data_IF_495173498277
#
_entry.id   IF_495173498277
#
_cell.length_a   1.000
_cell.length_b   1.000
_cell.length_c   1.000
_cell.angle_alpha   90.00
_cell.angle_beta   90.00
_cell.angle_gamma   90.00
#
_symmetry.space_group_name_H-M   'P 1'
#
loop_
_entity.id
_entity.type
_entity.pdbx_description
1 polymer ?
#
# COMPACT_ATOMS: atom_id res chain seq x y z
N UNK A 1 -1.23 16.11 -7.09
CA UNK A 1 -1.37 15.74 -6.64
C UNK A 1 -2.60 14.61 -6.01
N UNK A 2 -1.66 13.37 -5.54
CA UNK A 2 -2.79 12.63 -5.21
C UNK A 2 -3.78 12.99 -4.02
N UNK A 3 -4.56 12.49 -3.50
CA UNK A 3 -5.32 12.88 -2.55
C UNK A 3 -5.48 11.26 -1.84
N UNK A 4 -5.48 11.32 -0.81
CA UNK A 4 -5.71 9.97 0.17
C UNK A 4 -6.35 10.19 1.45
N UNK A 5 -7.43 9.38 1.49
CA UNK A 5 -8.13 9.20 3.23
C UNK A 5 -7.70 8.22 3.91
N UNK A 6 -7.17 8.81 4.76
CA UNK A 6 -6.77 8.04 6.25
C UNK A 6 -7.71 7.32 6.91
N UNK A 7 -6.95 6.16 7.19
CA UNK A 7 -8.09 5.52 8.37
C UNK A 7 -7.20 4.44 9.15
N UNK A 8 -8.00 4.20 10.61
CA UNK A 8 -7.45 3.42 11.63
C UNK A 8 -7.81 1.73 11.52
N UNK A 9 -6.86 0.68 11.37
CA UNK A 9 -7.60 -0.74 11.04
C UNK A 9 -8.14 -0.79 12.85
N UNK A 10 -9.16 -1.55 12.70
CA UNK A 10 -10.07 -1.82 14.20
C UNK A 10 -9.08 -3.24 14.46
N UNK A 11 -8.21 -3.04 15.23
CA UNK A 11 -7.61 -4.24 15.79
C UNK A 11 -8.39 -4.87 17.20
N UNK A 12 -9.62 -4.99 17.86
CA UNK A 12 -9.90 -5.47 18.33
C UNK A 12 -10.74 -6.56 18.05
N UNK A 13 -11.05 -6.70 17.03
CA UNK A 13 -11.95 -7.94 16.84
C UNK A 13 -10.73 -8.81 15.18
N UNK A 14 -10.48 -9.91 15.81
CA UNK A 14 -9.98 -10.51 15.01
C UNK A 14 -10.86 -11.06 13.70
N UNK A 15 -10.33 -10.66 12.54
CA UNK A 15 -11.33 -11.21 11.15
C UNK A 15 -10.08 -12.24 10.73
N UNK A 16 -11.09 -13.95 10.78
CA UNK A 16 -10.75 -15.40 10.43
C UNK A 16 -11.52 -15.89 9.43
N UNK A 17 -10.99 -16.15 8.57
CA UNK A 17 -11.44 -16.41 7.33
C UNK A 17 -11.01 -17.63 6.39
N UNK A 18 -11.53 -18.68 6.15
CA UNK A 18 -11.16 -19.82 5.43
C UNK A 18 -9.78 -19.69 4.18
N UNK A 19 -8.89 -20.15 4.93
CA UNK A 19 -7.79 -19.76 3.65
C UNK A 19 -6.90 -20.82 2.90
N UNK A 20 -6.78 -20.92 1.53
CA UNK A 20 -6.42 -21.79 0.63
C UNK A 20 -5.00 -21.56 0.74
N UNK A 21 -3.93 -22.26 2.31
CA UNK A 21 -2.74 -22.36 2.59
C UNK A 21 -1.54 -22.77 1.62
N UNK A 22 -2.13 -23.75 0.20
CA UNK A 22 -1.10 -24.56 -0.45
C UNK A 22 -1.20 -23.65 -1.78
N UNK A 23 -2.46 -22.13 -2.36
CA UNK A 23 -2.39 -21.37 -3.36
C UNK A 23 -3.04 -22.16 -4.48
N UNK A 24 -3.99 -21.63 -4.51
CA UNK A 24 -4.75 -21.82 -6.16
C UNK A 24 -4.40 -21.05 -6.83
N UNK A 25 -4.36 -22.31 -8.06
CA UNK A 25 -3.34 -21.85 -9.28
C UNK A 25 -4.07 -21.33 -10.53
N UNK A 26 -3.88 -20.37 -11.11
CA UNK A 26 -4.64 -19.47 -11.39
C UNK A 26 -4.44 -20.23 -13.22
N UNK A 27 -5.46 -20.84 -13.85
CA UNK A 27 -4.78 -21.75 -15.18
C UNK A 27 -5.08 -22.93 -14.61
N UNK A 28 -4.79 -23.30 -13.67
CA UNK A 28 -5.32 -25.40 -12.74
C UNK A 28 -6.09 -25.57 -12.26
N UNK A 29 -7.52 -26.44 -12.34
CA UNK A 29 -7.90 -26.83 -11.29
C UNK A 29 -7.25 -27.35 -10.64
N UNK A 30 -7.57 -27.29 -9.03
CA UNK A 30 -6.87 -27.98 -7.86
C UNK A 30 -8.13 -28.57 -7.01
N UNK A 31 -8.36 -29.28 -6.77
CA UNK A 31 -8.55 -30.47 -5.47
C UNK A 31 -9.22 -29.41 -4.24
N UNK A 32 -10.46 -28.86 -4.32
CA UNK A 32 -11.14 -27.46 -3.35
C UNK A 32 -10.62 -28.20 -2.09
N UNK A 33 -11.26 -29.72 -1.43
CA UNK A 33 -11.22 -29.71 -0.25
C UNK A 33 -9.99 -29.83 0.46
N UNK A 34 -9.08 -29.89 -0.49
CA UNK A 34 -7.72 -30.08 0.47
C UNK A 34 -7.09 -29.05 0.79
N UNK A 35 -7.74 -27.83 0.80
CA UNK A 35 -7.50 -26.57 0.86
C UNK A 35 -7.96 -25.81 1.75
N UNK A 36 -9.45 -25.93 2.07
CA UNK A 36 -10.10 -25.43 2.79
C UNK A 36 -9.92 -25.42 4.78
N UNK A 37 -8.71 -26.44 4.69
CA UNK A 37 -8.49 -26.77 6.19
C UNK A 37 -8.16 -25.56 7.71
N UNK A 38 -7.57 -24.65 6.72
CA UNK A 38 -7.20 -23.36 7.16
C UNK A 38 -7.52 -21.81 7.44
N UNK A 39 -7.17 -21.79 8.67
CA UNK A 39 -7.92 -19.94 7.98
C UNK A 39 -7.27 -18.41 8.28
N UNK A 40 -7.21 -17.71 7.61
CA UNK A 40 -6.41 -16.31 8.23
C UNK A 40 -7.48 -15.49 8.76
N UNK A 41 -6.76 -14.73 9.33
CA UNK A 41 -6.99 -13.44 10.41
C UNK A 41 -5.96 -12.61 9.54
N UNK A 42 -7.07 -11.70 8.62
CA UNK A 42 -6.70 -10.31 8.06
C UNK A 42 -5.82 -9.29 8.93
N UNK A 43 -6.37 -8.97 10.00
CA UNK A 43 -5.58 -8.13 11.06
C UNK A 43 -4.26 -8.89 11.43
N UNK A 44 -4.56 -9.78 12.13
CA UNK A 44 -2.96 -10.66 12.06
C UNK A 44 -2.08 -10.62 10.88
N UNK A 45 -2.53 -10.65 9.90
CA UNK A 45 -1.40 -11.03 8.99
C UNK A 45 -1.31 -9.91 8.07
N UNK A 46 -2.25 -9.28 7.91
CA UNK A 46 -1.50 -7.84 7.18
C UNK A 46 -1.12 -7.03 8.15
N UNK A 47 -1.51 -6.51 9.07
CA UNK A 47 -1.51 -5.72 10.12
C UNK A 47 -0.21 -5.85 11.22
N UNK A 48 1.09 -5.83 10.78
CA UNK A 48 1.85 -6.56 11.96
C UNK A 48 2.28 -5.62 13.28
N UNK A 49 1.87 -4.17 12.69
CA UNK A 49 2.37 -3.21 13.78
C UNK A 49 0.90 -2.53 14.23
N UNK A 50 -0.29 -2.81 15.01
CA UNK A 50 -1.33 -1.99 15.10
C UNK A 50 -1.66 -0.49 15.15
N UNK A 51 -0.17 -0.68 16.38
CA UNK A 51 -0.58 1.23 16.35
C UNK A 51 -0.33 2.19 15.76
N UNK A 52 0.78 1.37 14.94
CA UNK A 52 1.61 2.59 13.58
C UNK A 52 0.91 1.80 11.84
N UNK A 53 -0.56 1.52 12.28
CA UNK A 53 -0.93 1.12 10.77
C UNK A 53 -2.17 1.57 10.37
N UNK A 54 -2.05 2.23 9.29
CA UNK A 54 -3.60 3.05 8.83
C UNK A 54 -3.79 2.64 7.52
N UNK A 55 -4.93 2.72 7.36
CA UNK A 55 -5.36 2.77 5.98
C UNK A 55 -5.43 3.54 5.08
N UNK A 56 -5.37 3.63 3.97
CA UNK A 56 -5.42 4.78 2.84
C UNK A 56 -5.94 4.09 1.15
N UNK A 57 -6.93 5.13 0.63
CA UNK A 57 -7.69 5.41 0.01
C UNK A 57 -6.88 5.78 -1.05
N UNK A 58 -6.07 4.91 -2.14
CA UNK A 58 -6.19 5.95 -3.31
C UNK A 58 -6.93 6.71 -3.96
N UNK A 59 -6.48 7.75 -4.64
CA UNK A 59 -7.13 8.67 -5.50
C UNK A 59 -6.28 9.15 -6.37
N UNK A 60 -6.66 9.31 -7.75
CA UNK A 60 -5.41 9.38 -8.39
C UNK A 60 -4.90 8.68 -9.41
N UNK A 61 -4.66 8.81 -10.18
CA UNK A 61 -3.61 7.94 -11.25
C UNK A 61 -2.25 7.64 -11.41
N UNK A 62 -1.60 8.34 -10.35
CA UNK A 62 0.13 9.01 -10.62
C UNK A 62 0.47 7.32 -10.26
N UNK A 63 0.06 6.29 -9.87
CA UNK A 63 0.57 4.95 -9.34
C UNK A 63 0.02 3.95 -10.58
N UNK A 64 -0.55 4.13 -11.54
CA UNK A 64 -1.40 3.16 -12.12
C UNK A 64 -0.38 2.38 -12.46
N UNK A 65 0.97 2.33 -13.29
CA UNK A 65 1.21 1.44 -13.83
C UNK A 65 2.44 0.57 -12.51
N UNK A 66 2.41 0.93 -11.48
CA UNK A 66 2.76 -0.27 -9.98
C UNK A 66 1.48 -0.51 -9.80
N UNK A 67 0.25 -0.88 -10.10
CA UNK A 67 -0.77 -1.42 -10.17
C UNK A 67 -1.81 -0.91 -9.00
N UNK A 68 -1.39 0.61 -8.67
CA UNK A 68 -2.50 1.25 -7.68
C UNK A 68 -3.29 2.05 -8.45
N UNK A 69 -4.57 2.27 -8.23
CA UNK A 69 -5.70 2.72 -9.01
C UNK A 69 -6.39 3.43 -7.90
N UNK A 70 -7.28 4.40 -8.38
CA UNK A 70 -8.55 5.05 -7.37
C UNK A 70 -9.33 3.88 -6.86
N UNK A 71 -9.38 4.32 -5.42
CA UNK A 71 -10.34 3.09 -4.95
C UNK A 71 -9.56 1.97 -4.47
N UNK A 72 -8.83 1.80 -4.56
CA UNK A 72 -7.73 0.67 -4.10
C UNK A 72 -7.55 1.23 -2.07
N UNK A 73 -7.29 -0.10 -1.88
CA UNK A 73 -7.25 0.48 -0.17
C UNK A 73 -5.30 0.14 0.18
N UNK A 74 -4.51 0.63 0.36
CA UNK A 74 -3.48 0.79 0.93
C UNK A 74 -3.15 0.31 2.43
N UNK A 75 -2.41 -0.66 2.73
CA UNK A 75 -1.97 -0.84 4.15
C UNK A 75 -0.76 0.32 4.48
N UNK A 76 -0.45 1.06 5.52
CA UNK A 76 0.76 1.92 5.46
C UNK A 76 0.99 1.79 7.09
N UNK A 77 2.20 1.26 6.92
CA UNK A 77 3.39 1.43 8.37
C UNK A 77 3.86 2.40 8.57
N UNK A 78 3.62 3.15 9.27
CA UNK A 78 4.61 4.20 9.93
C UNK A 78 6.23 3.84 10.72
N UNK A 79 6.00 2.78 11.32
CA UNK A 79 7.02 1.94 11.79
C UNK A 79 8.41 2.00 11.21
N UNK A 80 7.77 1.15 10.22
CA UNK A 80 8.56 0.81 9.25
C UNK A 80 10.08 1.50 8.75
N UNK A 81 11.26 1.52 8.52
CA UNK A 81 11.94 2.46 8.41
C UNK A 81 12.33 2.24 6.87
N UNK A 82 12.17 3.58 6.07
CA UNK A 82 12.16 3.35 4.05
C UNK A 82 13.19 3.01 3.63
N UNK A 83 13.09 2.09 2.67
CA UNK A 83 13.75 1.56 2.07
C UNK A 83 13.68 2.09 0.20
N UNK A 84 14.98 1.97 -0.52
CA UNK A 84 15.00 2.38 -1.80
C UNK A 84 14.02 1.66 -2.86
N UNK A 85 13.44 1.94 -3.17
CA UNK A 85 11.92 0.76 -4.25
C UNK A 85 10.90 0.77 -3.65
N UNK A 86 10.74 1.28 -2.01
CA UNK A 86 9.46 0.99 -1.40
C UNK A 86 8.55 1.77 -2.06
N UNK A 87 7.51 1.79 -1.75
CA UNK A 87 5.91 2.67 -1.92
C UNK A 87 5.82 3.44 -0.61
N UNK A 88 5.59 4.24 -0.96
CA UNK A 88 5.64 5.09 0.79
C UNK A 88 4.13 6.44 0.21
N UNK A 89 3.92 6.60 0.80
CA UNK A 89 3.07 7.75 1.58
C UNK A 89 3.73 9.09 1.99
N UNK A 90 3.74 9.87 1.52
CA UNK A 90 4.67 11.24 1.66
C UNK A 90 4.17 12.11 2.17
N UNK A 91 4.72 13.08 2.79
CA UNK A 91 4.19 14.39 2.91
C UNK A 91 4.86 15.36 2.30
N UNK A 92 4.80 16.25 1.47
CA UNK A 92 5.39 17.01 0.30
C UNK A 92 5.03 18.73 0.32
N UNK A 93 5.54 19.52 1.06
CA UNK A 93 4.94 20.74 1.37
C UNK A 93 3.47 20.73 1.87
N UNK A 94 3.06 19.71 3.23
CA UNK A 94 2.07 20.05 2.88
C UNK A 94 0.86 18.69 2.52
N UNK A 95 1.21 18.19 1.86
CA UNK A 95 0.21 17.59 0.46
C UNK A 95 0.57 15.83 0.65
N UNK A 96 0.12 15.02 0.77
CA UNK A 96 0.17 13.66 0.99
C UNK A 96 0.29 13.72 -0.72
N UNK A 97 1.50 12.60 -0.76
CA UNK A 97 1.25 12.12 -2.44
C UNK A 97 1.57 10.53 -2.02
N UNK A 98 1.35 9.63 -2.90
CA UNK A 98 2.04 7.87 -2.78
C UNK A 98 3.11 8.31 -4.24
N UNK A 99 4.29 7.32 -3.78
CA UNK A 99 5.19 7.42 -4.24
C UNK A 99 6.25 6.07 -4.79
N UNK A 100 6.91 5.90 -5.34
CA UNK A 100 8.07 4.91 -5.04
C UNK A 100 9.24 5.72 -4.75
N UNK A 101 10.05 5.07 -3.65
CA UNK A 101 11.16 6.40 -3.26
C UNK A 101 12.27 5.54 -3.85
N UNK A 102 12.85 6.82 -4.20
CA UNK A 102 14.41 6.49 -4.62
C UNK A 102 15.31 7.42 -3.86
N UNK A 103 16.01 6.74 -3.10
CA UNK A 103 17.17 6.71 -1.92
C UNK A 103 18.46 6.95 -2.71
N UNK A 104 18.71 8.69 -2.09
CA UNK A 104 20.38 9.09 -2.79
C UNK A 104 21.13 9.08 -1.47
N UNK A 105 22.45 9.35 -1.52
CA UNK A 105 23.17 9.80 -0.47
C UNK A 105 22.38 11.02 0.08
N UNK A 106 22.40 12.07 -1.10
CA UNK A 106 22.71 13.45 -0.64
C UNK A 106 20.83 14.01 -0.87
N UNK A 107 19.97 13.16 -1.67
CA UNK A 107 18.81 13.57 -1.93
C UNK A 107 17.67 12.61 -2.02
N UNK A 108 16.53 12.53 -2.44
CA UNK A 108 15.74 11.74 -2.66
C UNK A 108 14.46 12.20 -3.82
N UNK A 109 14.78 11.06 -4.49
CA UNK A 109 13.40 11.19 -5.97
C UNK A 109 12.31 10.13 -5.05
N UNK A 110 11.15 11.02 -5.77
CA UNK A 110 9.78 10.25 -5.89
C UNK A 110 9.56 9.79 -6.90
N UNK A 111 9.62 8.61 -7.62
CA UNK A 111 9.16 8.40 -9.08
C UNK A 111 7.26 8.06 -8.88
N UNK A 112 7.11 8.53 -9.88
CA UNK A 112 5.42 8.24 -10.27
C UNK A 112 5.38 6.44 -11.06
N UNK A 113 4.56 5.99 -11.23
CA UNK A 113 4.29 4.42 -12.01
C UNK A 113 3.07 5.30 -13.08
N UNK A 114 3.42 6.65 -13.99
CA UNK A 114 2.58 6.92 -14.68
C UNK A 114 3.46 7.64 -15.89
N UNK A 115 3.70 7.37 -17.05
CA UNK A 115 4.24 8.63 -17.93
C UNK A 115 3.85 9.73 -17.83
N UNK A 116 2.15 9.93 -17.36
CA UNK A 116 1.90 11.47 -17.50
C UNK A 116 2.25 12.31 -16.36
N UNK A 117 3.33 11.79 -15.24
CA UNK A 117 4.08 12.49 -14.45
C UNK A 117 5.43 12.17 -14.45
N UNK A 118 6.10 13.20 -13.96
CA UNK A 118 7.35 13.41 -13.81
C UNK A 118 8.06 12.87 -12.60
N UNK A 119 9.12 12.33 -12.40
CA UNK A 119 10.08 12.08 -11.07
C UNK A 119 9.84 13.53 -10.15
N UNK A 120 10.01 13.43 -8.91
CA UNK A 120 10.25 14.90 -8.24
C UNK A 120 11.36 14.39 -7.06
N UNK A 121 12.56 15.43 -7.53
CA UNK A 121 13.56 15.30 -6.83
C UNK A 121 13.16 16.65 -5.62
N UNK A 122 13.25 16.25 -4.90
CA UNK A 122 13.15 16.80 -3.37
C UNK A 122 14.29 17.49 -2.97
N UNK A 123 14.25 19.09 -3.05
CA UNK A 123 15.36 19.78 -2.66
C UNK A 123 15.18 20.72 -1.25
N UNK A 124 15.90 21.00 -1.02
CA UNK A 124 16.41 21.32 0.40
C UNK A 124 15.33 22.64 0.97
N UNK A 125 14.74 23.21 0.08
CA UNK A 125 13.78 23.93 0.31
C UNK A 125 12.42 23.71 0.35
N UNK A 126 12.30 22.12 0.03
CA UNK A 126 11.21 21.49 0.24
C UNK A 126 11.05 20.80 2.01
N UNK A 127 9.63 20.79 2.25
CA UNK A 127 8.90 20.50 3.67
C UNK A 127 9.01 18.96 3.06
N UNK A 128 9.58 17.80 3.48
CA UNK A 128 9.72 16.56 2.87
C UNK A 128 9.10 15.39 4.66
N UNK A 129 8.83 14.59 4.48
CA UNK A 129 8.47 13.16 5.56
C UNK A 129 7.97 12.23 4.24
N UNK A 130 8.81 11.20 4.87
CA UNK A 130 7.95 9.91 4.51
C UNK A 130 6.89 9.57 5.97
N UNK A 131 5.65 9.92 5.49
CA UNK A 131 4.59 9.46 6.29
C UNK A 131 4.73 7.95 7.06
N UNK A 132 4.90 7.12 5.72
CA UNK A 132 5.06 5.54 6.25
C UNK A 132 5.15 5.02 4.96
N UNK A 133 5.20 3.51 5.13
CA UNK A 133 5.69 2.21 4.22
C UNK A 133 3.85 1.77 3.92
N UNK A 134 4.33 1.81 2.48
CA UNK A 134 3.17 0.69 1.61
C UNK A 134 3.21 -0.85 1.86
N UNK A 135 2.74 -1.20 2.58
CA UNK A 135 3.06 -3.04 2.59
C UNK A 135 2.17 -4.02 2.08
N UNK A 136 1.31 -3.33 2.14
CA UNK A 136 0.29 -4.35 0.81
C UNK A 136 -1.24 -3.16 0.21
N UNK A 137 -1.86 -3.81 -1.08
CA UNK A 137 -2.48 -3.12 -1.92
C UNK A 137 -3.55 -4.14 -1.52
N UNK A 138 -5.14 -3.48 -1.03
CA UNK A 138 -6.01 -4.44 -1.34
C UNK A 138 -7.05 -3.81 -2.47
N UNK A 139 -7.22 -4.82 -3.37
CA UNK A 139 -7.88 -4.21 -4.89
C UNK A 139 -9.69 -5.06 -4.87
N UNK A 140 -10.04 -3.79 -5.09
CA UNK A 140 -12.09 -4.31 -5.36
C UNK A 140 -11.31 -5.10 -7.05
N UNK A 141 -11.70 -6.22 -6.82
CA UNK A 141 -12.14 -6.85 -8.40
C UNK A 141 -13.44 -6.65 -9.52
N UNK A 142 -14.13 -6.40 -8.29
CA UNK A 142 -15.61 -6.21 -8.66
C UNK A 142 -16.37 -4.40 -8.85
N UNK A 143 -17.05 -3.95 -9.64
CA UNK A 143 -16.98 -2.56 -9.93
C UNK A 143 -18.25 -2.59 -8.96
N UNK A 144 -18.06 -1.58 -8.30
CA UNK A 144 -19.40 -0.59 -7.42
C UNK A 144 -20.00 0.12 -8.07
N UNK A 145 -21.28 -0.09 -8.44
CA UNK A 145 -21.75 0.80 -9.09
C UNK A 145 -22.37 2.30 -8.56
#
# INVERSE_FOLDING_TARGET
MDTLELFKPNDCVPLELPFADEGVRAGFPSPAQDYMENSIDLNRDLVSHPESTFYARVAGDSMIDAGLRQGDILIVDKSLEPRSGDIAVCIVNGDFTVKTLELHAAHVVLLPANDRYKPMVISETDCFEVWGVVTYVIKPTRRRD
#
